data_IF_939816147049
#
_entry.id   IF_939816147049
#
_cell.length_a   1.000
_cell.length_b   1.000
_cell.length_c   1.000
_cell.angle_alpha   90.00
_cell.angle_beta   90.00
_cell.angle_gamma   90.00
#
_symmetry.space_group_name_H-M   'P 1'
#
loop_
_entity.id
_entity.type
_entity.pdbx_description
1 polymer ?
#
# COMPACT_ATOMS: atom_id res chain seq x y z
N UNK A 1 12.46 -9.38 -14.35
CA UNK A 1 11.40 -8.00 -14.29
C UNK A 1 12.31 -6.79 -15.23
N UNK A 2 11.29 -6.28 -15.74
CA UNK A 2 11.86 -5.03 -16.22
C UNK A 2 11.28 -3.79 -15.55
N UNK A 3 12.46 -2.85 -15.80
CA UNK A 3 12.29 -1.45 -15.01
C UNK A 3 12.36 -0.47 -15.66
N UNK A 4 11.48 0.39 -15.98
CA UNK A 4 11.63 1.76 -16.63
C UNK A 4 12.22 2.79 -16.33
N UNK A 5 13.52 3.36 -16.87
CA UNK A 5 13.99 4.57 -16.28
C UNK A 5 14.74 5.43 -17.36
N UNK A 6 14.61 6.62 -16.41
CA UNK A 6 14.78 7.74 -17.28
C UNK A 6 16.77 7.70 -17.54
N UNK A 7 16.60 8.71 -18.61
CA UNK A 7 18.17 8.68 -19.15
C UNK A 7 19.50 8.99 -17.60
N UNK A 8 18.80 9.48 -16.75
CA UNK A 8 19.68 10.22 -15.22
C UNK A 8 19.14 8.90 -14.46
N UNK A 9 18.73 7.74 -14.72
CA UNK A 9 18.70 6.56 -13.64
C UNK A 9 17.77 6.85 -12.44
N UNK A 10 16.96 7.61 -13.18
CA UNK A 10 15.46 7.38 -11.72
C UNK A 10 14.72 6.41 -12.23
N UNK A 11 14.00 5.79 -11.54
CA UNK A 11 13.01 4.33 -11.90
C UNK A 11 11.77 5.22 -11.55
N UNK A 12 10.99 5.24 -13.27
CA UNK A 12 9.31 5.53 -13.40
C UNK A 12 8.58 4.40 -12.84
N UNK A 13 9.24 3.27 -13.31
CA UNK A 13 8.22 1.93 -12.95
C UNK A 13 9.21 0.53 -12.79
N UNK A 14 8.11 -0.71 -12.48
CA UNK A 14 8.88 -1.57 -12.55
C UNK A 14 7.62 -2.86 -13.31
N UNK A 15 7.55 -3.37 -13.84
CA UNK A 15 6.97 -4.63 -14.03
C UNK A 15 7.54 -5.83 -13.87
N UNK A 16 6.67 -6.81 -13.85
CA UNK A 16 6.83 -8.85 -13.21
C UNK A 16 7.28 -8.66 -15.27
N UNK A 17 7.88 -9.75 -15.48
CA UNK A 17 7.96 -10.00 -16.76
C UNK A 17 7.64 -11.81 -16.94
N UNK A 18 7.19 -12.22 -15.50
CA UNK A 18 7.01 -13.06 -15.04
C UNK A 18 5.75 -13.37 -14.34
N UNK A 19 4.81 -14.49 -14.74
CA UNK A 19 3.05 -14.52 -14.38
C UNK A 19 3.37 -15.32 -13.41
N UNK A 20 2.48 -15.50 -12.27
CA UNK A 20 2.14 -16.36 -11.42
C UNK A 20 0.91 -17.00 -11.81
N UNK A 21 1.24 -18.47 -11.97
CA UNK A 21 -0.29 -19.41 -12.52
C UNK A 21 -0.77 -19.85 -11.42
N UNK A 22 -0.06 -19.97 -10.02
CA UNK A 22 -1.12 -20.66 -8.63
C UNK A 22 -1.76 -19.94 -8.18
N UNK A 23 -2.50 -18.46 -8.89
CA UNK A 23 -3.41 -17.85 -8.56
C UNK A 23 -3.22 -17.19 -6.97
N UNK A 24 -4.25 -16.75 -6.25
CA UNK A 24 -4.08 -16.11 -5.22
C UNK A 24 -2.98 -16.55 -3.93
N UNK A 25 -2.78 -18.10 -3.80
CA UNK A 25 -1.75 -18.59 -3.17
C UNK A 25 -0.43 -18.60 -3.45
N UNK A 26 -0.30 -18.95 -4.74
CA UNK A 26 0.96 -18.94 -5.05
C UNK A 26 1.64 -17.02 -4.80
N UNK A 27 0.71 -16.09 -5.55
CA UNK A 27 0.64 -14.83 -5.05
C UNK A 27 0.63 -14.40 -3.65
N UNK A 28 0.50 -14.95 -3.28
CA UNK A 28 0.59 -14.52 -1.36
C UNK A 28 1.91 -14.95 -0.51
N UNK A 29 2.17 -16.26 -0.83
CA UNK A 29 3.45 -16.82 -0.29
C UNK A 29 4.57 -15.94 -0.87
N UNK A 30 4.43 -15.54 -2.68
CA UNK A 30 5.63 -14.98 -3.11
C UNK A 30 5.84 -13.59 -2.34
N UNK A 31 4.48 -12.83 -1.92
CA UNK A 31 4.55 -11.43 -1.21
C UNK A 31 4.85 -11.52 -0.12
N UNK A 32 4.20 -13.12 0.94
CA UNK A 32 4.59 -13.25 1.91
C UNK A 32 6.64 -13.27 2.35
N UNK A 33 7.41 -14.10 1.56
CA UNK A 33 8.82 -13.70 1.16
C UNK A 33 9.60 -12.44 0.89
N UNK A 34 9.02 -11.93 0.05
CA UNK A 34 9.47 -10.19 -0.20
C UNK A 34 9.05 -9.16 0.86
N UNK A 35 7.88 -9.12 1.41
CA UNK A 35 7.37 -8.60 2.29
C UNK A 35 8.11 -8.90 3.73
N UNK A 36 8.21 -10.24 4.07
CA UNK A 36 8.77 -10.44 5.25
C UNK A 36 10.39 -10.17 5.46
N UNK A 37 11.10 -9.87 4.16
CA UNK A 37 12.71 -10.12 4.23
C UNK A 37 12.18 -8.33 4.74
N UNK A 38 11.64 -7.93 3.52
CA UNK A 38 11.37 -5.96 3.51
C UNK A 38 11.64 -5.69 4.92
N UNK A 39 10.54 -6.06 5.69
CA UNK A 39 9.86 -5.56 6.93
C UNK A 39 11.15 -6.06 8.16
N UNK A 40 11.93 -7.49 8.02
CA UNK A 40 12.46 -7.65 8.99
C UNK A 40 14.12 -6.86 8.62
N UNK A 41 14.79 -6.42 7.16
CA UNK A 41 15.33 -5.27 7.09
C UNK A 41 15.52 -3.95 7.24
N UNK A 42 14.07 -3.56 7.19
CA UNK A 42 13.57 -1.94 7.55
C UNK A 42 13.70 -2.33 9.27
N UNK A 43 12.74 -2.86 9.73
CA UNK A 43 12.89 -2.98 11.47
C UNK A 43 14.21 -2.57 11.83
N UNK A 44 15.22 -3.65 11.39
CA UNK A 44 16.32 -4.19 11.65
C UNK A 44 17.08 -2.80 11.74
N UNK A 45 17.38 -1.93 10.71
CA UNK A 45 17.74 -0.72 10.76
C UNK A 45 17.83 0.38 11.34
N UNK A 46 16.35 0.70 11.47
CA UNK A 46 15.57 1.63 11.78
C UNK A 46 14.67 1.39 13.67
N UNK A 47 14.69 0.51 14.16
CA UNK A 47 13.89 0.16 15.42
C UNK A 47 12.70 0.24 15.06
N UNK A 48 11.81 0.37 13.69
CA UNK A 48 10.48 0.51 13.85
C UNK A 48 9.94 -0.34 14.22
N UNK A 49 8.59 -1.05 14.45
CA UNK A 49 8.00 -2.14 14.64
C UNK A 49 7.35 -2.89 13.58
N UNK A 50 7.80 -3.95 13.48
CA UNK A 50 7.78 -5.32 12.22
C UNK A 50 5.84 -5.01 11.97
N UNK A 51 4.88 -4.81 13.03
CA UNK A 51 3.64 -4.53 13.02
C UNK A 51 3.12 -3.40 12.09
N UNK A 52 3.96 -2.51 12.48
CA UNK A 52 3.79 -0.76 11.94
C UNK A 52 3.91 -0.66 10.28
N UNK A 53 5.08 -1.51 10.38
CA UNK A 53 5.54 -1.42 8.47
C UNK A 53 4.68 -2.60 7.80
N UNK A 54 4.21 -3.59 8.56
CA UNK A 54 2.91 -4.54 8.40
C UNK A 54 1.74 -3.84 7.60
N UNK A 55 1.15 -2.35 8.47
CA UNK A 55 0.36 -1.56 8.29
C UNK A 55 0.75 -0.70 6.56
N UNK A 56 2.01 -0.41 7.24
CA UNK A 56 2.59 0.36 5.80
C UNK A 56 1.97 -0.99 4.26
N UNK A 57 2.42 -2.03 4.46
CA UNK A 57 2.35 -2.85 3.22
C UNK A 57 0.99 -3.14 2.81
N UNK A 58 0.36 -3.43 3.93
CA UNK A 58 -1.36 -3.44 3.64
C UNK A 58 -1.50 -1.89 2.90
N UNK A 59 -1.42 -0.86 3.60
CA UNK A 59 -2.35 -0.03 2.88
C UNK A 59 -1.74 0.51 1.52
N UNK A 60 -0.21 -0.14 1.34
CA UNK A 60 0.50 -0.03 0.35
C UNK A 60 -0.13 -0.87 -0.96
N UNK A 61 -0.52 -1.95 -0.78
CA UNK A 61 -1.05 -2.98 -1.36
C UNK A 61 -2.80 -2.46 -2.28
N UNK A 62 -3.10 -2.33 -0.57
CA UNK A 62 -4.82 -1.37 -0.92
C UNK A 62 -4.76 0.08 -2.25
N UNK A 63 -3.54 0.28 -1.74
CA UNK A 63 -3.52 1.63 -2.91
C UNK A 63 -3.41 1.25 -4.12
N UNK A 64 -2.20 0.34 -4.16
CA UNK A 64 -1.96 -0.32 -6.00
C UNK A 64 -3.18 -0.93 -6.44
N UNK A 65 -3.85 -1.64 -5.72
CA UNK A 65 -5.09 -2.55 -6.41
C UNK A 65 -6.19 -1.00 -6.85
N UNK A 66 -6.18 -0.16 -6.13
CA UNK A 66 -7.36 0.55 -6.67
C UNK A 66 -6.54 1.34 -7.99
N UNK A 67 -5.54 0.91 -8.77
CA UNK A 67 -4.92 1.43 -9.78
C UNK A 67 -5.72 0.96 -11.07
N UNK A 68 -6.70 0.50 -10.83
CA UNK A 68 -7.26 -0.75 -11.91
C UNK A 68 -8.70 0.18 -11.92
N UNK A 69 -9.15 -0.19 -13.35
CA UNK A 69 -10.41 0.63 -13.85
C UNK A 69 -11.63 -0.33 -13.14
N UNK A 70 -11.56 -1.03 -12.26
CA UNK A 70 -12.75 -1.95 -11.73
C UNK A 70 -12.35 -1.71 -10.06
N UNK A 71 -12.79 -0.92 -9.41
CA UNK A 71 -12.08 -0.48 -8.18
C UNK A 71 -13.23 -1.57 -7.19
N UNK A 72 -14.35 -1.87 -7.25
CA UNK A 72 -15.57 -2.44 -6.06
C UNK A 72 -14.73 -3.73 -6.37
N UNK A 73 -14.07 -4.93 -7.84
CA UNK A 73 -13.71 -6.10 -7.36
C UNK A 73 -11.73 -5.54 -7.00
N UNK A 74 -11.31 -5.05 -7.01
CA UNK A 74 -10.17 -4.23 -6.41
C UNK A 74 -9.91 -4.72 -4.78
N UNK A 75 -11.20 -3.44 -3.86
CA UNK A 75 -11.44 -3.85 -2.75
C UNK A 75 -12.00 -5.31 -2.02
N UNK A 76 -12.58 -5.90 -2.88
CA UNK A 76 -13.30 -7.14 -2.32
C UNK A 76 -12.00 -8.41 -2.66
N UNK A 77 -10.93 -8.15 -3.30
CA UNK A 77 -9.40 -9.04 -3.51
C UNK A 77 -9.08 -8.49 -2.31
N UNK A 78 -8.98 -7.13 -1.82
CA UNK A 78 -8.23 -6.77 -1.29
C UNK A 78 -7.30 -7.86 0.04
N UNK A 79 -8.41 -8.09 1.25
CA UNK A 79 -8.83 -8.71 2.57
C UNK A 79 -7.85 -10.17 1.92
N UNK A 80 -9.00 -11.06 0.77
CA UNK A 80 -8.43 -12.31 0.98
C UNK A 80 -6.36 -12.53 -0.11
N UNK A 81 -6.19 -11.30 -0.62
CA UNK A 81 -4.51 -10.96 -1.38
C UNK A 81 -3.90 -10.81 0.66
N UNK A 82 -3.92 -10.19 1.04
CA UNK A 82 -3.53 -9.91 2.36
C UNK A 82 -3.32 -10.83 3.18
N UNK A 83 -4.97 -11.69 3.39
CA UNK A 83 -4.36 -13.05 4.39
C UNK A 83 -3.52 -13.99 3.91
N UNK A 84 -3.75 -14.40 2.20
CA UNK A 84 -2.75 -15.15 1.97
C UNK A 84 -1.38 -14.56 1.38
N UNK A 85 -0.32 -14.09 2.34
CA UNK A 85 0.41 -13.55 2.10
C UNK A 85 0.82 -13.87 3.83
N UNK A 86 0.29 -14.27 4.54
CA UNK A 86 0.26 -15.05 5.84
C UNK A 86 1.16 -14.19 6.67
N UNK A 87 1.28 -13.49 7.09
CA UNK A 87 2.39 -12.00 7.94
C UNK A 87 1.63 -11.66 8.66
N UNK A 88 0.46 -11.96 9.22
CA UNK A 88 -0.48 -11.74 10.47
C UNK A 88 -0.66 -9.47 10.06
N UNK A 89 -1.33 -9.30 8.88
CA UNK A 89 -0.89 -8.30 8.12
C UNK A 89 -2.37 -7.94 8.74
N UNK A 90 -2.26 -6.36 8.69
CA UNK A 90 -3.96 -5.75 9.13
C UNK A 90 -4.60 -5.33 8.12
N UNK A 91 -6.14 -5.66 8.18
CA UNK A 91 -7.11 -5.73 7.44
C UNK A 91 -7.08 -4.36 6.51
N UNK A 92 -7.16 -4.37 5.09
CA UNK A 92 -7.52 -3.53 4.30
C UNK A 92 -8.34 -2.72 4.78
N UNK A 93 -8.61 -1.37 4.70
CA UNK A 93 -10.03 -0.51 5.12
C UNK A 93 -9.68 0.45 3.64
N UNK A 94 -11.11 0.58 3.70
CA UNK A 94 -11.20 1.70 2.54
C UNK A 94 -12.52 2.21 2.65
N UNK A 95 -12.72 3.40 2.08
CA UNK A 95 -13.57 4.35 1.85
C UNK A 95 -14.15 4.86 0.69
N UNK A 96 -15.43 5.65 0.61
CA UNK A 96 -15.80 6.90 -0.75
C UNK A 96 -15.71 7.96 -0.32
N UNK A 97 -14.96 8.98 -1.61
CA UNK A 97 -15.03 10.34 -1.33
C UNK A 97 -16.15 10.50 -2.76
N UNK A 98 -16.95 10.84 -3.07
CA UNK A 98 -18.07 10.66 -3.86
C UNK A 98 -18.13 9.08 -4.30
N UNK A 99 -18.03 9.22 -5.91
CA UNK A 99 -17.83 7.63 -6.02
C UNK A 99 -16.85 7.09 -6.31
N UNK A 100 -16.04 7.82 -6.03
CA UNK A 100 -13.92 7.40 -5.91
C UNK A 100 -13.56 6.65 -4.73
N UNK A 101 -13.18 5.72 -4.94
CA UNK A 101 -12.76 4.76 -3.37
C UNK A 101 -11.29 5.06 -3.16
N UNK A 102 -10.82 5.61 -1.71
CA UNK A 102 -9.49 5.30 -1.42
C UNK A 102 -9.15 4.57 -0.31
N UNK A 103 -8.08 4.39 -0.36
CA UNK A 103 -7.34 3.70 1.06
C UNK A 103 -7.74 4.39 2.82
N UNK A 104 -8.21 4.15 3.57
CA UNK A 104 -8.60 4.29 5.15
C UNK A 104 -7.24 3.88 5.79
N UNK A 105 -6.05 4.80 5.34
CA UNK A 105 -4.86 4.35 5.79
C UNK A 105 -5.00 3.81 7.48
N UNK A 106 -3.94 2.69 8.01
CA UNK A 106 -4.15 2.84 9.22
C UNK A 106 -2.34 3.01 9.91
N UNK A 107 -1.55 3.12 8.50
CA UNK A 107 -0.24 3.33 8.79
C UNK A 107 0.35 4.69 8.79
N UNK A 108 1.12 5.06 8.83
CA UNK A 108 2.26 6.82 9.20
C UNK A 108 3.39 6.54 8.40
N UNK A 109 3.79 6.93 7.63
CA UNK A 109 4.98 7.23 6.63
C UNK A 109 5.93 8.04 7.76
N UNK A 110 5.59 8.98 8.31
CA UNK A 110 6.30 9.98 9.35
C UNK A 110 6.78 10.87 8.24
N UNK A 111 6.53 10.84 7.12
CA UNK A 111 7.24 11.84 6.04
C UNK A 111 7.23 13.73 6.35
N UNK A 112 5.99 13.64 7.49
CA UNK A 112 6.07 15.10 7.95
C UNK A 112 7.17 15.35 8.93
N UNK A 113 8.09 14.50 9.55
CA UNK A 113 8.87 14.71 10.75
C UNK A 113 10.28 14.48 9.93
N UNK A 114 10.18 15.13 8.65
CA UNK A 114 11.52 15.07 7.39
C UNK A 114 11.06 16.18 6.50
N UNK A 115 10.26 17.08 7.06
CA UNK A 115 9.78 18.59 6.72
C UNK A 115 8.27 18.69 5.48
N UNK A 116 8.20 17.40 5.23
CA UNK A 116 6.88 17.37 3.92
C UNK A 116 6.21 17.52 4.21
N UNK A 117 4.85 18.09 3.65
CA UNK A 117 3.99 17.67 4.27
C UNK A 117 2.99 16.28 4.36
N UNK A 118 2.14 16.53 5.28
CA UNK A 118 1.08 15.10 5.69
C UNK A 118 0.36 14.91 4.19
N UNK A 119 0.92 13.70 3.75
CA UNK A 119 0.23 13.25 2.63
C UNK A 119 -1.66 13.67 2.41
N UNK A 120 -2.35 13.35 1.44
CA UNK A 120 -3.57 13.38 1.78
C UNK A 120 -4.71 12.63 2.58
N UNK A 121 -3.81 10.86 2.66
CA UNK A 121 -4.68 10.14 3.34
C UNK A 121 -3.50 10.06 4.73
N UNK A 122 -3.16 10.65 5.13
CA UNK A 122 -2.40 10.47 6.34
C UNK A 122 -3.28 10.62 7.62
N UNK A 123 -3.03 9.26 8.43
CA UNK A 123 -3.88 9.15 9.92
C UNK A 123 -3.62 9.78 10.82
N UNK A 124 -2.39 11.09 10.45
CA UNK A 124 -2.14 12.01 11.52
C UNK A 124 -2.75 13.13 11.42
N UNK A 125 -3.59 12.80 10.80
CA UNK A 125 -4.66 14.64 10.42
C UNK A 125 -5.95 14.53 10.44
N UNK A 126 -6.24 15.41 11.21
CA UNK A 126 -8.05 15.57 11.87
C UNK A 126 -8.94 14.87 11.04
N UNK A 127 -9.60 14.27 11.65
CA UNK A 127 -11.18 13.64 10.55
C UNK A 127 -11.59 14.90 9.40
N UNK A 128 -11.80 15.57 10.01
CA UNK A 128 -12.70 16.79 9.21
C UNK A 128 -11.30 17.56 8.20
N UNK A 129 -10.24 18.04 8.33
CA UNK A 129 -8.92 17.68 7.42
C UNK A 129 -9.28 16.98 6.14
N UNK A 130 -8.74 15.75 7.22
CA UNK A 130 -8.63 15.14 5.88
C UNK A 130 -9.49 14.36 4.84
N UNK A 131 -11.05 14.28 5.51
CA UNK A 131 -11.86 14.82 4.47
C UNK A 131 -11.90 15.61 3.61
N UNK A 132 -11.49 16.71 3.74
CA UNK A 132 -11.54 17.83 3.24
C UNK A 132 -10.95 17.91 1.99
N UNK A 133 -9.20 17.56 2.34
CA UNK A 133 -8.17 16.83 1.25
C UNK A 133 -8.89 15.78 0.40
N UNK A 134 -9.18 14.92 0.69
CA UNK A 134 -9.64 13.39 0.19
C UNK A 134 -10.51 13.96 -1.34
N UNK A 135 -11.82 15.25 -0.27
CA UNK A 135 -12.67 15.38 -1.38
C UNK A 135 -11.96 16.33 -2.13
N UNK A 136 -10.88 17.34 -2.13
CA UNK A 136 -10.30 18.12 -2.74
C UNK A 136 -9.90 17.34 -4.43
N UNK A 137 -8.91 16.14 -3.59
CA UNK A 137 -8.24 15.72 -4.83
C UNK A 137 -8.90 13.97 -5.32
N UNK A 138 -9.97 13.97 -5.38
CA UNK A 138 -11.17 13.00 -5.57
C UNK A 138 -12.55 12.73 -5.89
N UNK A 139 -12.91 13.70 -5.51
CA UNK A 139 -14.23 13.71 -5.40
C UNK A 139 -14.58 15.77 -6.42
#
# INVERSE_FOLDING_TARGET
MEIDLLADGRVLGARSTRLLSGGLPELGAAFGQALGAAIATIAAVTGARARALGAIATDSIGNRLLWTPDPERAMALAEPLVAAIGLDLPKPRFVRVGRTPAVRRASCCLIYEVGNPKCVSCPRQTPAEREARLRAALG
#
